data_IF_896448840415
#
_entry.id   IF_896448840415
#
_cell.length_a   1.000
_cell.length_b   1.000
_cell.length_c   1.000
_cell.angle_alpha   90.00
_cell.angle_beta   90.00
_cell.angle_gamma   90.00
#
_symmetry.space_group_name_H-M   'P 1'
#
loop_
_entity.id
_entity.type
_entity.pdbx_description
1 polymer ?
#
# COMPACT_ATOMS: atom_id res chain seq x y z
N UNK A 1 61.00 -18.39 9.48
CA UNK A 1 60.15 -17.17 8.77
C UNK A 1 58.23 -17.65 9.27
N UNK A 2 58.39 -16.35 9.82
CA UNK A 2 57.25 -16.21 10.88
C UNK A 2 55.99 -15.43 9.55
N UNK A 3 54.67 -16.40 9.81
CA UNK A 3 53.42 -16.04 8.70
C UNK A 3 52.81 -15.31 9.96
N UNK A 4 52.55 -14.50 9.90
CA UNK A 4 51.34 -13.57 10.44
C UNK A 4 50.22 -13.25 9.54
N UNK A 5 48.90 -14.07 10.00
CA UNK A 5 47.78 -13.86 8.72
C UNK A 5 47.04 -12.73 10.11
N UNK A 6 47.09 -11.76 9.21
CA UNK A 6 46.10 -10.59 9.45
C UNK A 6 44.20 -11.23 8.91
N UNK A 7 43.88 -11.21 10.17
CA UNK A 7 42.48 -11.40 9.60
C UNK A 7 41.66 -10.74 8.94
N UNK A 8 41.29 -10.06 7.97
CA UNK A 8 40.69 -8.99 7.34
C UNK A 8 38.77 -8.70 7.76
N UNK A 9 38.73 -8.21 8.80
CA UNK A 9 37.03 -7.98 8.88
C UNK A 9 36.26 -7.20 8.10
N UNK A 10 35.68 -7.65 7.10
CA UNK A 10 34.87 -7.82 5.85
C UNK A 10 33.61 -7.12 6.95
N UNK A 11 33.23 -5.99 7.37
CA UNK A 11 32.25 -5.10 7.32
C UNK A 11 31.23 -5.37 6.44
N UNK A 12 29.92 -6.60 6.44
CA UNK A 12 29.06 -6.26 6.24
C UNK A 12 27.81 -5.28 6.08
N UNK A 13 28.00 -4.10 5.19
CA UNK A 13 27.26 -3.09 5.51
C UNK A 13 26.05 -3.33 5.05
N UNK A 14 24.65 -3.53 6.09
CA UNK A 14 23.67 -4.07 5.94
C UNK A 14 23.21 -2.76 5.08
N UNK A 15 22.76 -2.39 4.06
CA UNK A 15 21.88 -1.68 3.38
C UNK A 15 20.80 -1.73 4.10
N UNK A 16 20.37 -1.33 5.26
CA UNK A 16 19.27 -0.95 5.86
C UNK A 16 18.03 0.40 4.88
N UNK A 17 17.37 -0.56 4.20
CA UNK A 17 16.60 0.78 3.49
C UNK A 17 15.60 1.64 4.78
N UNK A 18 15.63 2.58 4.57
CA UNK A 18 14.55 3.20 5.56
C UNK A 18 13.41 2.63 4.94
N UNK A 19 12.91 2.33 6.31
CA UNK A 19 11.39 1.68 5.92
C UNK A 19 10.57 3.21 6.22
N UNK A 20 10.19 3.61 5.36
CA UNK A 20 9.08 4.61 5.33
C UNK A 20 7.89 4.09 5.66
N UNK A 21 7.63 4.67 7.13
CA UNK A 21 6.60 4.36 7.75
C UNK A 21 5.16 5.55 7.45
N UNK A 22 4.52 4.65 7.07
CA UNK A 22 2.63 5.99 6.98
C UNK A 22 2.08 6.08 7.71
N UNK A 23 1.97 5.29 8.86
CA UNK A 23 1.33 4.61 9.89
C UNK A 23 1.72 4.24 11.07
N UNK A 24 1.30 4.23 12.49
CA UNK A 24 1.76 4.54 13.44
C UNK A 24 2.10 2.74 13.47
N UNK A 25 3.33 2.69 14.42
CA UNK A 25 3.59 0.67 14.20
C UNK A 25 2.87 -0.09 15.01
N UNK A 26 1.96 -0.92 14.18
CA UNK A 26 1.54 -2.01 14.65
C UNK A 26 -0.30 -1.43 13.87
N UNK A 27 0.10 -0.41 13.11
CA UNK A 27 -1.24 -0.03 12.25
C UNK A 27 -1.04 -0.46 10.58
N UNK A 28 -2.13 -0.34 9.95
CA UNK A 28 -1.81 -0.66 8.53
C UNK A 28 -2.88 0.60 8.05
N UNK A 29 -2.43 0.53 6.96
CA UNK A 29 -2.59 1.57 5.76
C UNK A 29 -3.68 1.13 4.59
N UNK A 30 -4.69 1.60 4.20
CA UNK A 30 -5.73 1.61 3.17
C UNK A 30 -5.68 2.77 2.14
N UNK A 31 -5.93 2.58 0.78
CA UNK A 31 -6.02 3.89 0.09
C UNK A 31 -6.36 3.00 -1.69
N UNK A 32 -6.07 3.87 -2.43
CA UNK A 32 -6.24 3.99 -3.84
C UNK A 32 -5.22 3.69 -4.90
N UNK A 33 -4.97 2.97 -6.06
CA UNK A 33 -4.13 3.13 -6.82
C UNK A 33 -4.97 2.90 -8.30
N UNK A 34 -4.00 3.62 -8.65
CA UNK A 34 -4.21 3.79 -10.43
C UNK A 34 -3.56 3.51 -11.59
N UNK A 35 -3.91 2.74 -12.63
CA UNK A 35 -3.17 2.52 -13.71
C UNK A 35 -3.29 2.86 -14.71
N UNK A 36 -2.43 3.33 -16.00
CA UNK A 36 -2.67 3.56 -17.17
C UNK A 36 -3.10 3.55 -18.12
N UNK A 37 -4.24 2.60 -18.75
CA UNK A 37 -4.39 1.54 -19.68
C UNK A 37 -4.37 2.41 -21.68
N UNK A 38 -3.67 1.83 -21.93
CA UNK A 38 -3.27 2.84 -23.47
C UNK A 38 -4.25 1.81 -24.25
N UNK A 39 -5.32 2.01 -25.14
CA UNK A 39 -5.63 1.48 -25.82
C UNK A 39 -5.25 1.83 -27.24
N UNK A 40 -3.65 2.23 -27.63
CA UNK A 40 -3.53 2.54 -28.75
C UNK A 40 -3.48 3.46 -30.05
N UNK A 41 -4.23 4.69 -29.09
CA UNK A 41 -3.84 5.83 -29.95
C UNK A 41 -3.64 6.96 -29.51
N UNK A 42 -3.55 8.39 -30.00
CA UNK A 42 -2.88 9.30 -29.34
C UNK A 42 -3.90 10.25 -28.39
N UNK A 43 -5.37 9.91 -28.05
CA UNK A 43 -5.57 10.03 -26.82
C UNK A 43 -6.72 9.20 -26.43
N UNK A 44 -5.95 7.77 -26.20
CA UNK A 44 -7.09 7.10 -25.71
C UNK A 44 -6.83 6.32 -24.65
N UNK A 45 -5.95 7.11 -23.28
CA UNK A 45 -5.46 6.38 -22.38
C UNK A 45 -6.69 6.84 -21.32
N UNK A 46 -7.17 5.90 -20.61
CA UNK A 46 -8.01 5.77 -19.27
C UNK A 46 -6.97 5.15 -17.93
N UNK A 47 -7.18 5.43 -16.71
CA UNK A 47 -7.28 5.15 -14.94
C UNK A 47 -8.51 4.34 -15.40
N UNK A 48 -7.51 3.42 -14.76
CA UNK A 48 -7.84 2.18 -14.11
C UNK A 48 -7.74 2.23 -12.31
N UNK A 49 -8.66 2.14 -11.31
CA UNK A 49 -8.67 1.93 -10.18
C UNK A 49 -8.52 0.70 -9.37
N UNK A 50 -7.68 0.60 -8.66
CA UNK A 50 -7.93 -0.80 -7.64
C UNK A 50 -7.79 0.35 -6.73
N UNK A 51 -8.52 -0.67 -5.03
CA UNK A 51 -8.06 -0.40 -3.54
C UNK A 51 -7.12 -1.32 -3.12
N UNK A 52 -6.29 -0.66 -2.12
CA UNK A 52 -5.31 -1.50 -1.66
C UNK A 52 -5.09 -1.45 0.12
N UNK A 53 -4.79 -2.59 0.78
CA UNK A 53 -4.57 -2.85 2.02
C UNK A 53 -3.11 -2.68 1.81
N UNK A 54 -2.46 -2.44 3.08
CA UNK A 54 -1.00 -1.93 2.89
C UNK A 54 -0.45 -1.94 4.53
N UNK A 55 0.86 -2.67 4.59
CA UNK A 55 1.53 -2.32 5.66
C UNK A 55 2.17 -1.41 5.88
N UNK A 56 2.98 -1.16 7.45
CA UNK A 56 3.17 0.09 7.61
C UNK A 56 4.71 0.51 6.97
N UNK A 57 4.94 -0.46 6.10
CA UNK A 57 6.10 -0.35 5.61
C UNK A 57 6.08 -0.16 4.19
N UNK A 58 4.79 0.67 3.10
CA UNK A 58 4.72 0.95 2.35
C UNK A 58 4.57 -0.64 1.34
N UNK A 59 4.53 -1.74 1.82
CA UNK A 59 3.70 -3.05 1.21
C UNK A 59 2.52 -3.38 1.38
N UNK A 60 2.14 -3.43 0.00
CA UNK A 60 0.44 -4.14 -0.71
C UNK A 60 0.55 -5.16 -0.01
N UNK A 61 -0.30 -5.51 0.62
CA UNK A 61 -0.93 -7.10 1.57
C UNK A 61 -2.05 -7.80 0.64
N UNK A 62 -2.99 -6.68 0.12
CA UNK A 62 -4.13 -6.85 -0.94
C UNK A 62 -4.18 -5.92 -1.66
N UNK A 63 -4.90 -6.28 -2.75
CA UNK A 63 -6.14 -5.15 -3.69
C UNK A 63 -7.14 -5.55 -4.48
N UNK A 64 -7.93 -5.17 -4.82
CA UNK A 64 -9.17 -5.93 -5.48
C UNK A 64 -8.62 -5.49 -7.06
N UNK A 65 -9.57 -5.88 -8.11
CA UNK A 65 -9.80 -6.05 -9.00
C UNK A 65 -9.29 -4.42 -9.56
N UNK A 66 -8.97 -4.22 -11.13
CA UNK A 66 -9.00 -3.13 -11.57
C UNK A 66 -10.09 -2.53 -12.32
N UNK A 67 -10.96 -1.40 -12.13
CA UNK A 67 -11.98 -1.13 -12.74
C UNK A 67 -11.62 0.51 -13.34
N UNK A 68 -13.05 1.14 -14.19
CA UNK A 68 -12.92 2.65 -14.29
C UNK A 68 -13.56 3.19 -13.31
N UNK A 69 -13.74 2.92 -12.20
CA UNK A 69 -14.06 3.62 -10.93
C UNK A 69 -13.47 3.87 -9.77
N UNK A 70 -13.41 5.61 -9.68
CA UNK A 70 -12.65 5.51 -8.62
C UNK A 70 -13.02 5.15 -7.60
N UNK A 71 -14.32 4.63 -6.96
CA UNK A 71 -14.51 4.56 -5.81
C UNK A 71 -14.69 2.70 -5.35
N UNK A 72 -13.49 2.32 -6.54
CA UNK A 72 -13.04 0.72 -6.70
C UNK A 72 -12.73 -0.08 -4.98
N UNK A 73 -11.74 1.29 -4.00
CA UNK A 73 -11.12 0.93 -3.07
C UNK A 73 -12.37 0.30 -2.34
N UNK A 74 -13.83 0.75 -2.05
CA UNK A 74 -15.20 0.56 -1.22
C UNK A 74 -15.70 -0.73 -2.33
N UNK A 75 -15.24 -0.93 -3.33
CA UNK A 75 -15.70 -2.54 -3.87
C UNK A 75 -15.24 -3.21 -3.52
N UNK A 76 -15.40 -4.57 -3.30
CA UNK A 76 -14.91 -5.96 -2.66
C UNK A 76 -14.10 -6.52 -3.31
N UNK A 77 -13.45 -7.73 -3.04
CA UNK A 77 -13.28 -8.92 -3.95
C UNK A 77 -11.61 -8.29 -3.85
N UNK A 78 -11.39 -7.74 -2.77
CA UNK A 78 -9.66 -8.18 -2.64
C UNK A 78 -9.25 -9.65 -2.53
N UNK A 79 -8.01 -9.62 -2.48
CA UNK A 79 -7.45 -10.80 -2.19
C UNK A 79 -7.51 -11.42 -0.86
N UNK A 80 -7.95 -12.97 -0.85
CA UNK A 80 -7.65 -13.94 0.20
C UNK A 80 -8.82 -12.82 1.29
N UNK A 81 -10.33 -12.40 0.84
CA UNK A 81 -11.17 -12.04 1.60
C UNK A 81 -11.35 -10.96 1.98
N UNK A 82 -10.06 -9.95 2.03
CA UNK A 82 -10.05 -9.10 2.38
C UNK A 82 -10.87 -7.83 2.40
N UNK A 83 -10.94 -6.99 2.78
CA UNK A 83 -12.40 -5.55 2.07
C UNK A 83 -12.36 -4.17 2.87
N UNK A 84 -12.33 -3.65 2.32
CA UNK A 84 -12.51 -2.28 3.04
C UNK A 84 -13.92 -1.34 3.17
N UNK A 85 -13.94 -1.13 4.23
CA UNK A 85 -15.48 -0.52 4.56
C UNK A 85 -15.33 0.74 4.28
N UNK A 86 -16.27 2.02 3.67
CA UNK A 86 -16.34 3.38 3.41
C UNK A 86 -17.38 3.79 4.23
N UNK A 87 -17.52 5.16 4.30
CA UNK A 87 -18.73 5.64 4.59
C UNK A 87 -19.28 6.45 3.41
N UNK A 88 -20.56 6.71 3.53
CA UNK A 88 -21.27 7.49 2.33
C UNK A 88 -20.04 8.70 1.44
N UNK A 89 -19.00 9.11 1.66
CA UNK A 89 -18.62 9.76 1.19
C UNK A 89 -17.35 9.15 0.40
N UNK A 90 -17.24 8.07 0.61
CA UNK A 90 -16.43 7.74 0.00
C UNK A 90 -14.50 6.89 0.61
N UNK A 91 -15.04 7.09 1.92
CA UNK A 91 -13.70 7.61 3.08
C UNK A 91 -13.36 6.00 3.64
N UNK A 92 -12.88 5.67 3.64
CA UNK A 92 -12.61 4.39 4.05
C UNK A 92 -12.43 4.49 5.66
N UNK A 93 -13.52 3.36 6.55
CA UNK A 93 -13.64 3.47 7.78
C UNK A 93 -13.53 2.51 8.65
N UNK A 94 -13.21 1.35 8.20
CA UNK A 94 -12.91 -0.01 8.93
C UNK A 94 -12.39 -0.89 7.29
N UNK A 95 -11.65 -1.91 7.79
CA UNK A 95 -11.24 -3.10 7.43
C UNK A 95 -11.37 -4.20 7.53
N UNK A 96 -10.63 -5.35 6.70
CA UNK A 96 -10.56 -6.77 7.16
C UNK A 96 -9.42 -7.31 6.09
N UNK A 97 -8.49 -7.30 7.20
CA UNK A 97 -7.26 -7.82 6.37
C UNK A 97 -7.22 -9.17 6.56
N UNK A 98 -6.06 -9.89 5.34
CA UNK A 98 -5.99 -11.41 4.72
C UNK A 98 -6.03 -12.48 5.60
N UNK A 99 -5.55 -11.88 7.12
CA UNK A 99 -5.94 -13.40 8.08
C UNK A 99 -7.19 -12.98 9.18
N UNK A 100 -8.42 -12.29 8.56
CA UNK A 100 -9.36 -11.64 9.07
C UNK A 100 -9.39 -10.87 10.12
N UNK A 101 -9.20 -10.35 10.47
CA UNK A 101 -8.42 -9.33 11.58
C UNK A 101 -9.48 -7.78 11.23
N UNK A 102 -9.90 -7.53 12.05
CA UNK A 102 -10.76 -6.12 11.87
C UNK A 102 -9.66 -4.81 12.39
N UNK A 103 -10.64 -4.02 11.87
CA UNK A 103 -9.48 -2.79 11.72
C UNK A 103 -11.02 -1.84 11.57
N UNK A 104 -10.48 -0.45 12.56
CA UNK A 104 -10.92 0.72 12.62
C UNK A 104 -10.11 1.83 11.46
N UNK A 105 -10.45 2.58 10.43
CA UNK A 105 -9.79 3.97 10.05
C UNK A 105 -9.98 4.80 10.57
N UNK A 106 -9.24 5.86 10.24
CA UNK A 106 -8.99 7.14 10.33
C UNK A 106 -8.22 7.93 9.17
N UNK A 107 -8.84 8.91 8.79
CA UNK A 107 -8.13 9.68 7.35
C UNK A 107 -6.73 10.08 8.32
N UNK A 108 -5.66 9.71 6.68
CA UNK A 108 -4.48 10.50 7.23
C UNK A 108 -3.73 11.41 5.96
N UNK A 109 -2.94 12.09 6.63
CA UNK A 109 -2.59 13.03 5.84
C UNK A 109 -1.30 12.38 5.59
N UNK A 110 -0.61 11.17 5.88
CA UNK A 110 0.59 11.09 5.60
C UNK A 110 0.75 10.37 4.25
N UNK A 111 1.28 10.91 3.58
CA UNK A 111 1.58 10.57 1.63
C UNK A 111 2.97 9.77 1.44
N UNK A 112 3.64 9.68 2.70
CA UNK A 112 4.87 9.11 2.93
C UNK A 112 5.37 7.73 1.63
N UNK A 113 4.42 6.69 1.53
CA UNK A 113 4.20 6.06 0.85
C UNK A 113 3.59 6.48 -0.56
N UNK A 114 3.13 7.30 -0.55
CA UNK A 114 2.41 7.75 -2.51
C UNK A 114 3.41 7.86 -3.26
N UNK A 115 3.00 6.95 -4.36
CA UNK A 115 3.55 7.01 -5.85
C UNK A 115 2.77 8.22 -6.78
N UNK A 116 3.19 8.66 -7.61
CA UNK A 116 3.12 9.43 -8.77
C UNK A 116 1.68 9.12 -9.47
N UNK A 117 0.56 9.76 -9.47
CA UNK A 117 -0.83 9.24 -9.80
C UNK A 117 -0.91 8.58 -11.00
N UNK A 118 0.05 8.90 -12.12
CA UNK A 118 0.28 7.94 -13.84
C UNK A 118 0.81 6.73 -12.78
N UNK A 119 -0.17 5.54 -12.65
CA UNK A 119 0.76 4.08 -12.40
C UNK A 119 1.46 3.94 -10.76
N UNK A 120 0.65 4.98 -9.67
CA UNK A 120 0.99 5.26 -8.63
C UNK A 120 -0.36 4.55 -7.51
N UNK A 121 0.20 4.78 -5.94
CA UNK A 121 -0.94 4.82 -4.74
C UNK A 121 -0.83 6.14 -4.14
N UNK A 122 -2.25 6.04 -3.40
CA UNK A 122 -2.30 7.15 -2.51
C UNK A 122 -3.03 6.18 -0.83
N UNK A 123 -2.29 6.53 -0.60
CA UNK A 123 -2.87 6.22 1.21
C UNK A 123 -3.94 7.34 1.48
N UNK A 124 -4.90 6.89 2.26
CA UNK A 124 -5.96 7.77 2.60
C UNK A 124 -6.63 7.43 3.96
N UNK A 125 -6.23 5.96 4.76
CA UNK A 125 -6.59 6.22 6.06
C UNK A 125 -5.57 5.02 6.42
N UNK A 126 -5.31 5.59 8.00
CA UNK A 126 -4.29 4.43 9.10
C UNK A 126 -5.42 3.81 9.60
N UNK A 127 -5.21 2.54 9.65
CA UNK A 127 -6.14 1.63 10.46
C UNK A 127 -5.34 0.82 11.64
N UNK A 128 -6.09 0.89 12.91
CA UNK A 128 -5.79 0.31 14.03
C UNK A 128 -6.52 -1.00 14.62
N UNK A 129 -6.06 -1.97 14.72
CA UNK A 129 -6.91 -3.16 15.23
C UNK A 129 -8.14 -2.79 16.16
N UNK A 130 -8.96 -3.51 15.40
CA UNK A 130 -10.36 -3.20 16.41
C UNK A 130 -10.48 -4.05 17.66
#
# INVERSE_FOLDING_TARGET
>A
MLSIRVPIAVALIALVHPCIAVCAPGQMAVGKSSDVMFTGGPSHDFLLWSGFLMTNNCHIISQNGLTQSESQLCAGGYFKGASVQCDSGGNPVGAVDTQGTHWTCSPTTDGSCNQSLEGGFIVLACCDRA
#
